data_IF_917360303520
#
_entry.id   IF_917360303520
#
_cell.length_a   1.000
_cell.length_b   1.000
_cell.length_c   1.000
_cell.angle_alpha   90.00
_cell.angle_beta   90.00
_cell.angle_gamma   90.00
#
_symmetry.space_group_name_H-M   'P 1'
#
loop_
_entity.id
_entity.type
_entity.pdbx_description
1 polymer ?
#
# COMPACT_ATOMS: atom_id res chain seq x y z
N UNK A 1 67.46 6.83 24.91
CA UNK A 1 66.90 5.02 24.87
C UNK A 1 66.10 5.20 25.25
N UNK A 2 64.66 5.11 24.37
CA UNK A 2 64.25 2.89 24.59
C UNK A 2 64.10 2.61 25.65
N UNK A 3 62.80 2.44 26.38
CA UNK A 3 61.82 0.80 25.92
C UNK A 3 60.46 1.19 26.39
N UNK A 4 59.78 0.93 24.73
CA UNK A 4 58.38 -0.17 25.16
C UNK A 4 58.27 -1.05 25.77
N UNK A 5 57.73 -1.75 26.77
CA UNK A 5 56.76 -2.78 27.32
C UNK A 5 55.28 -2.46 27.14
N UNK A 6 55.10 -3.77 26.10
CA UNK A 6 53.57 -3.80 26.15
C UNK A 6 53.07 -4.96 27.34
N UNK A 7 51.70 -4.73 27.84
CA UNK A 7 50.70 -5.76 28.37
C UNK A 7 49.54 -6.07 27.76
N UNK A 8 49.92 -7.44 27.03
CA UNK A 8 49.17 -8.12 26.60
C UNK A 8 48.10 -9.13 27.63
N UNK A 9 46.89 -8.69 28.22
CA UNK A 9 46.34 -9.82 28.84
C UNK A 9 45.41 -11.05 27.79
N UNK A 10 46.30 -12.10 28.08
CA UNK A 10 46.20 -13.44 27.70
C UNK A 10 44.64 -13.89 28.76
N UNK A 11 43.94 -14.38 28.37
CA UNK A 11 42.86 -15.66 28.73
C UNK A 11 42.88 -16.71 27.96
N UNK A 12 43.65 -17.56 27.88
CA UNK A 12 43.38 -19.66 27.64
C UNK A 12 42.48 -19.98 28.80
N UNK A 13 41.63 -20.92 28.16
CA UNK A 13 40.73 -21.55 27.27
C UNK A 13 40.11 -22.51 28.07
N UNK A 14 39.40 -23.27 27.26
CA UNK A 14 39.03 -24.52 26.83
C UNK A 14 37.96 -24.89 25.59
N UNK A 15 38.23 -25.98 24.60
CA UNK A 15 37.81 -26.63 23.42
C UNK A 15 36.72 -27.37 23.83
N UNK A 16 35.57 -27.22 23.28
CA UNK A 16 35.01 -28.16 22.77
C UNK A 16 34.41 -29.73 23.09
N UNK A 17 33.18 -29.91 22.63
CA UNK A 17 33.09 -30.99 21.39
C UNK A 17 31.72 -30.11 20.45
N UNK A 18 32.49 -30.16 19.02
CA UNK A 18 31.47 -30.63 17.91
C UNK A 18 30.27 -30.61 17.75
N UNK A 19 29.51 -29.67 16.80
CA UNK A 19 28.65 -30.04 16.09
C UNK A 19 29.05 -30.09 14.33
N UNK A 20 28.44 -31.25 14.32
CA UNK A 20 29.38 -31.13 12.57
C UNK A 20 27.85 -30.12 11.74
N UNK A 21 28.48 -29.24 10.65
CA UNK A 21 27.83 -29.14 9.11
C UNK A 21 26.32 -28.80 9.75
N UNK A 22 25.66 -27.89 9.44
CA UNK A 22 24.25 -27.24 8.84
C UNK A 22 24.89 -26.46 8.01
N UNK A 23 24.76 -26.21 6.57
CA UNK A 23 25.61 -25.60 5.72
C UNK A 23 24.05 -24.43 6.07
N UNK A 24 24.87 -23.21 5.62
CA UNK A 24 24.28 -21.90 5.50
C UNK A 24 24.14 -21.58 4.22
N UNK A 25 22.89 -21.70 3.24
CA UNK A 25 22.87 -21.53 1.99
C UNK A 25 22.98 -20.32 1.58
N UNK A 26 23.11 -19.47 1.96
CA UNK A 26 22.99 -17.79 1.88
C UNK A 26 24.30 -17.12 2.12
N UNK A 27 25.33 -17.58 1.46
CA UNK A 27 26.82 -16.75 1.23
C UNK A 27 26.72 -16.04 0.21
N UNK A 28 26.39 -14.93 0.47
CA UNK A 28 26.79 -13.67 -1.07
C UNK A 28 28.09 -13.51 -0.92
N UNK A 29 29.11 -13.58 -1.92
CA UNK A 29 30.07 -13.48 -2.48
C UNK A 29 30.05 -11.92 -3.72
N UNK A 30 30.88 -10.73 -3.17
CA UNK A 30 30.70 -9.59 -4.39
C UNK A 30 31.47 -10.04 -5.49
N UNK A 31 31.08 -9.47 -6.43
CA UNK A 31 31.60 -9.01 -7.71
C UNK A 31 31.87 -10.02 -9.09
N UNK A 32 30.68 -10.17 -9.76
CA UNK A 32 31.78 -10.71 -11.13
C UNK A 32 30.48 -11.26 -12.09
N UNK A 33 30.56 -10.31 -13.23
CA UNK A 33 29.68 -10.73 -14.90
C UNK A 33 28.21 -11.74 -14.50
N UNK A 34 27.25 -10.61 -15.45
CA UNK A 34 26.44 -11.14 -15.85
C UNK A 34 25.36 -11.96 -16.12
N UNK A 35 25.35 -12.76 -15.84
CA UNK A 35 24.36 -13.89 -16.32
C UNK A 35 22.81 -14.01 -15.78
N UNK A 36 21.83 -14.20 -17.06
CA UNK A 36 20.37 -14.17 -15.89
C UNK A 36 19.98 -15.05 -15.28
N UNK A 37 19.92 -15.10 -14.67
CA UNK A 37 19.22 -16.18 -13.47
C UNK A 37 17.84 -15.64 -13.32
N UNK A 38 17.43 -16.59 -13.75
CA UNK A 38 15.36 -16.80 -13.67
C UNK A 38 15.08 -16.85 -12.09
N UNK A 39 14.47 -15.92 -11.59
CA UNK A 39 14.03 -16.23 -10.34
C UNK A 39 13.02 -17.80 -9.99
N UNK A 40 12.87 -18.19 -9.56
CA UNK A 40 11.92 -19.08 -9.34
C UNK A 40 11.11 -18.92 -8.90
N UNK A 41 10.03 -19.21 -9.22
CA UNK A 41 8.29 -19.16 -9.35
C UNK A 41 8.15 -19.98 -8.43
N UNK A 42 8.67 -20.87 -7.76
CA UNK A 42 7.80 -22.38 -7.76
C UNK A 42 8.01 -22.37 -5.67
N UNK A 43 8.15 -21.24 -5.39
CA UNK A 43 8.08 -21.95 -3.76
C UNK A 43 6.70 -21.25 -2.87
N UNK A 44 5.38 -21.29 -3.40
CA UNK A 44 4.45 -21.50 -2.67
C UNK A 44 3.42 -22.53 -2.81
N UNK A 45 3.48 -23.03 -1.84
CA UNK A 45 2.52 -24.39 -0.83
C UNK A 45 1.32 -23.92 -2.00
N UNK A 46 0.81 -24.91 -2.73
CA UNK A 46 -0.67 -24.92 -3.67
C UNK A 46 -1.46 -25.75 -2.80
N UNK A 47 -2.06 -24.38 -1.53
CA UNK A 47 -2.90 -24.84 -0.73
C UNK A 47 -3.90 -24.41 -0.92
N UNK A 48 -4.71 -23.47 -2.10
CA UNK A 48 -6.52 -23.55 -2.28
C UNK A 48 -6.88 -24.65 -1.66
N UNK A 49 -7.95 -24.60 -1.23
CA UNK A 49 -8.62 -25.51 -0.45
C UNK A 49 -10.00 -25.70 -1.46
N UNK A 50 -9.53 -26.72 -2.49
CA UNK A 50 -10.40 -27.43 -2.97
C UNK A 50 -12.00 -27.88 -2.13
N UNK A 51 -13.05 -27.62 -1.93
CA UNK A 51 -13.88 -28.21 -2.20
C UNK A 51 -15.22 -27.48 -1.02
N UNK A 52 -16.00 -26.74 -1.27
CA UNK A 52 -17.10 -26.08 -0.01
C UNK A 52 -17.86 -24.70 -0.36
N UNK A 53 -18.99 -25.63 -1.04
CA UNK A 53 -19.76 -24.37 -1.92
C UNK A 53 -19.65 -22.85 -1.43
N UNK A 54 -19.22 -21.92 -1.78
CA UNK A 54 -19.61 -20.19 -1.45
C UNK A 54 -18.61 -19.75 -3.20
N UNK A 55 -20.06 -19.44 -3.34
CA UNK A 55 -19.70 -18.27 -4.93
C UNK A 55 -18.81 -16.96 -4.15
N UNK A 56 -17.15 -17.06 -4.04
CA UNK A 56 -16.64 -16.52 -3.93
C UNK A 56 -16.06 -16.06 -5.05
N UNK A 57 -17.06 -14.75 -5.35
CA UNK A 57 -16.69 -13.94 -6.19
C UNK A 57 -15.25 -13.22 -5.76
N UNK A 58 -14.54 -13.27 -6.85
CA UNK A 58 -13.11 -12.15 -6.58
C UNK A 58 -13.28 -10.70 -6.10
N UNK A 59 -13.24 -10.21 -4.84
CA UNK A 59 -13.67 -8.16 -4.55
C UNK A 59 -12.91 -7.74 -5.63
N UNK A 60 -13.75 -7.43 -7.21
CA UNK A 60 -13.59 -6.32 -7.64
C UNK A 60 -13.47 -4.98 -6.90
N UNK A 61 -12.02 -4.18 -6.97
CA UNK A 61 -12.07 -3.06 -6.51
C UNK A 61 -13.39 -2.32 -6.99
N UNK A 62 -13.61 -2.42 -5.04
CA UNK A 62 -15.22 -1.22 -5.10
C UNK A 62 -14.78 0.71 -5.37
N UNK A 63 -14.47 0.74 -5.56
CA UNK A 63 -15.18 2.42 -5.75
C UNK A 63 -16.46 2.72 -5.17
N UNK A 64 -17.00 2.97 -4.08
CA UNK A 64 -17.99 3.99 -3.58
C UNK A 64 -18.18 5.13 -3.20
N UNK A 65 -17.95 5.77 -4.62
CA UNK A 65 -18.66 7.16 -4.27
C UNK A 65 -20.10 7.10 -3.55
N UNK A 66 -19.52 8.47 -2.63
CA UNK A 66 -20.80 8.88 -1.41
C UNK A 66 -21.96 9.54 -2.85
N UNK A 67 -23.32 8.21 -3.11
CA UNK A 67 -24.39 9.05 -3.57
C UNK A 67 -25.25 9.25 -2.73
N UNK A 68 -25.31 10.93 -2.30
CA UNK A 68 -26.78 11.07 -1.91
C UNK A 68 -27.71 10.37 -1.79
N UNK A 69 -28.24 10.20 -0.61
CA UNK A 69 -29.29 9.57 -0.38
C UNK A 69 -30.66 9.77 -0.98
N UNK A 70 -31.50 9.22 -1.67
CA UNK A 70 -33.09 8.83 -2.42
C UNK A 70 -33.99 9.14 -0.97
N UNK A 71 -35.09 10.74 -0.81
CA UNK A 71 -35.83 10.27 -0.41
C UNK A 71 -36.66 8.79 0.23
N UNK A 72 -37.43 8.91 1.61
CA UNK A 72 -38.22 8.26 2.23
C UNK A 72 -38.04 7.33 3.61
N UNK A 73 -37.70 7.71 4.53
CA UNK A 73 -38.34 7.33 5.99
C UNK A 73 -37.97 8.24 6.60
N UNK A 74 -39.08 8.10 7.72
CA UNK A 74 -38.63 9.26 9.16
C UNK A 74 -38.81 8.27 10.20
N UNK A 75 -37.76 8.62 10.75
CA UNK A 75 -37.88 8.13 12.38
C UNK A 75 -37.53 9.24 13.06
N UNK A 76 -38.11 9.36 14.01
CA UNK A 76 -37.72 11.06 14.89
C UNK A 76 -36.81 10.12 16.15
N UNK A 77 -35.96 10.22 16.27
CA UNK A 77 -35.00 9.89 17.67
C UNK A 77 -34.93 10.91 18.28
N UNK A 78 -35.25 11.22 19.47
CA UNK A 78 -34.71 12.26 20.44
C UNK A 78 -33.22 12.29 20.85
N UNK A 79 -32.32 13.33 21.46
CA UNK A 79 -30.91 13.39 21.80
C UNK A 79 -30.40 12.22 23.10
N UNK A 80 -29.56 11.25 22.62
CA UNK A 80 -28.68 10.83 23.22
C UNK A 80 -27.65 11.08 24.10
N UNK A 81 -27.57 11.20 25.38
CA UNK A 81 -26.74 12.25 26.03
C UNK A 81 -25.29 11.05 26.28
N UNK A 82 -24.74 10.33 25.96
CA UNK A 82 -24.21 9.58 25.48
C UNK A 82 -23.00 9.67 24.09
N UNK A 83 -23.77 10.06 23.27
CA UNK A 83 -23.52 10.36 21.68
C UNK A 83 -23.26 11.74 21.70
N UNK A 84 -22.50 12.45 21.61
CA UNK A 84 -21.89 14.02 21.18
C UNK A 84 -22.21 14.61 19.62
N UNK A 85 -22.74 13.55 18.78
CA UNK A 85 -22.73 13.27 17.48
C UNK A 85 -24.32 12.79 16.86
N UNK A 86 -25.08 13.12 18.04
CA UNK A 86 -26.65 12.59 17.79
C UNK A 86 -27.34 13.91 17.01
N UNK A 87 -27.06 15.30 16.64
CA UNK A 87 -27.15 15.99 16.63
C UNK A 87 -26.98 16.48 14.92
N UNK A 88 -26.30 15.08 14.37
CA UNK A 88 -26.14 15.62 13.08
C UNK A 88 -27.84 14.93 12.26
N UNK A 89 -28.69 16.18 12.72
CA UNK A 89 -30.11 16.08 11.98
C UNK A 89 -30.01 16.91 10.60
N UNK A 90 -30.38 15.68 10.19
CA UNK A 90 -31.35 15.88 8.53
C UNK A 90 -32.23 16.44 8.97
N UNK A 91 -32.15 17.83 8.17
CA UNK A 91 -33.11 18.40 8.08
C UNK A 91 -34.69 17.51 7.64
N UNK A 92 -35.65 18.29 7.80
CA UNK A 92 -36.80 17.37 7.32
C UNK A 92 -37.01 17.05 5.94
N UNK A 93 -35.71 17.50 5.15
CA UNK A 93 -35.64 17.32 3.87
C UNK A 93 -34.83 16.50 3.38
N UNK A 94 -34.02 15.79 4.35
CA UNK A 94 -32.79 15.26 4.10
C UNK A 94 -31.34 15.74 3.40
N UNK A 95 -31.77 17.08 3.32
CA UNK A 95 -30.88 17.85 3.24
C UNK A 95 -29.38 18.28 4.52
N UNK A 96 -28.49 18.56 4.11
CA UNK A 96 -27.26 18.43 5.18
C UNK A 96 -27.30 20.00 5.51
N UNK A 97 -27.54 20.57 6.99
CA UNK A 97 -27.93 22.05 7.17
C UNK A 97 -26.58 22.94 7.12
N UNK A 98 -26.72 23.93 6.42
CA UNK A 98 -25.44 25.19 6.22
C UNK A 98 -24.62 24.91 7.00
N UNK A 99 -24.94 24.83 8.31
CA UNK A 99 -23.56 24.63 9.04
C UNK A 99 -22.76 23.47 9.12
N UNK A 100 -22.98 22.21 8.62
CA UNK A 100 -22.31 21.01 8.44
C UNK A 100 -21.58 21.07 7.07
N UNK A 101 -21.88 22.13 6.41
CA UNK A 101 -21.15 21.75 5.00
C UNK A 101 -19.17 21.88 5.52
N UNK A 102 -19.38 23.33 5.74
CA UNK A 102 -17.75 24.41 6.56
C UNK A 102 -16.90 22.86 7.09
N UNK A 103 -18.00 22.57 8.44
CA UNK A 103 -17.18 21.29 8.87
C UNK A 103 -16.71 20.39 8.58
N UNK A 104 -17.09 19.62 7.25
CA UNK A 104 -16.90 18.40 6.83
C UNK A 104 -16.04 19.48 5.70
N UNK A 105 -15.74 20.16 4.77
CA UNK A 105 -14.52 20.39 3.99
C UNK A 105 -13.25 20.90 4.84
N UNK A 106 -13.77 21.04 6.25
CA UNK A 106 -12.26 21.51 7.11
C UNK A 106 -11.73 19.89 7.46
N UNK A 107 -12.71 19.14 7.69
CA UNK A 107 -12.29 18.06 8.44
C UNK A 107 -11.64 17.06 7.02
N UNK A 108 -11.83 17.41 5.57
CA UNK A 108 -11.51 16.57 4.72
C UNK A 108 -10.02 17.33 4.50
N UNK A 109 -9.95 18.59 4.86
CA UNK A 109 -8.68 19.39 4.18
C UNK A 109 -7.44 19.04 5.69
N UNK A 110 -7.92 18.62 6.88
CA UNK A 110 -7.12 18.44 7.60
C UNK A 110 -6.59 16.58 7.34
N UNK A 111 -7.59 16.32 6.70
CA UNK A 111 -7.14 14.73 6.85
C UNK A 111 -6.35 14.06 5.48
N UNK A 112 -6.28 15.60 4.79
CA UNK A 112 -5.55 15.64 3.20
C UNK A 112 -3.95 16.34 4.07
N UNK A 113 -3.71 17.21 4.75
CA UNK A 113 -2.88 17.41 5.59
C UNK A 113 -1.93 16.55 5.93
N UNK A 114 -2.54 15.44 6.95
CA UNK A 114 -2.21 14.60 7.62
C UNK A 114 -1.50 13.66 6.78
N UNK A 115 -1.95 13.09 5.91
CA UNK A 115 -1.60 11.98 4.86
C UNK A 115 -0.60 12.53 4.07
N UNK A 116 -0.47 13.93 3.54
CA UNK A 116 0.73 14.35 3.15
C UNK A 116 2.13 14.38 4.24
N UNK A 117 1.98 14.60 5.15
CA UNK A 117 2.40 14.62 6.55
C UNK A 117 3.03 13.89 7.14
N UNK A 118 2.54 12.86 6.49
CA UNK A 118 2.94 11.06 6.79
C UNK A 118 3.40 10.61 5.67
N UNK A 119 3.62 11.12 4.60
CA UNK A 119 4.26 10.70 3.39
C UNK A 119 5.87 11.22 3.10
N UNK A 120 5.93 12.56 4.02
CA UNK A 120 6.82 13.52 4.18
C UNK A 120 7.88 12.79 5.10
N UNK A 121 7.37 12.79 6.38
CA UNK A 121 7.91 11.83 7.59
C UNK A 121 8.49 10.74 6.98
N UNK A 122 7.83 9.85 6.48
CA UNK A 122 8.47 8.38 6.02
C UNK A 122 9.30 8.41 4.85
N UNK A 123 9.82 9.63 4.77
CA UNK A 123 10.69 10.24 3.14
C UNK A 123 9.94 9.17 1.70
N UNK A 124 8.49 8.89 1.49
CA UNK A 124 7.99 8.68 0.56
C UNK A 124 7.99 10.17 -0.22
N UNK A 125 7.69 10.93 0.20
CA UNK A 125 8.03 12.26 -0.62
C UNK A 125 9.16 12.67 0.00
N UNK A 126 11.02 13.01 -0.88
CA UNK A 126 10.80 13.38 -2.24
C UNK A 126 11.03 11.63 -2.60
N UNK A 127 11.10 10.56 -2.35
CA UNK A 127 12.13 9.48 -2.80
C UNK A 127 11.04 8.99 -3.71
N UNK A 128 10.08 8.60 -3.97
CA UNK A 128 8.90 7.68 -4.95
C UNK A 128 7.79 9.14 -5.18
N UNK A 129 7.30 9.81 -4.46
CA UNK A 129 6.89 10.91 -5.31
C UNK A 129 7.46 13.03 -4.73
N UNK A 130 7.13 14.05 -5.79
CA UNK A 130 8.07 14.87 -6.02
C UNK A 130 7.67 15.25 -4.81
N UNK A 131 8.52 16.57 -4.31
CA UNK A 131 8.60 17.53 -3.33
C UNK A 131 7.67 18.32 -3.62
N UNK A 132 6.78 18.62 -4.26
CA UNK A 132 5.80 19.43 -4.64
C UNK A 132 4.48 18.51 -4.51
N UNK A 133 4.51 17.33 -4.44
CA UNK A 133 3.17 16.71 -4.75
C UNK A 133 2.29 16.71 -3.36
N UNK A 134 1.33 17.25 -3.55
CA UNK A 134 -0.03 17.29 -2.91
C UNK A 134 -1.01 16.83 -3.18
N UNK A 135 -1.57 15.34 -1.97
CA UNK A 135 -3.11 15.12 -2.31
C UNK A 135 -3.99 16.39 -2.90
N UNK A 136 -5.09 15.93 -3.83
CA UNK A 136 -5.83 16.66 -4.27
C UNK A 136 -7.46 16.14 -3.39
N UNK A 137 -7.46 14.82 -2.64
CA UNK A 137 -8.16 14.41 -1.38
C UNK A 137 -7.61 12.89 -0.85
N UNK A 138 -8.46 12.57 -0.08
CA UNK A 138 -7.57 11.30 0.79
C UNK A 138 -8.62 10.38 0.60
N UNK A 139 -7.44 9.32 0.67
CA UNK A 139 -8.31 7.54 0.41
C UNK A 139 -8.27 7.08 1.97
N UNK A 140 -9.07 6.28 1.49
CA UNK A 140 -9.64 5.53 2.62
C UNK A 140 -9.02 4.24 2.25
N UNK A 141 -7.68 3.89 2.64
CA UNK A 141 -8.00 2.26 2.55
C UNK A 141 -8.06 1.24 3.26
N UNK A 142 -8.39 -0.03 3.01
CA UNK A 142 -8.72 -0.84 3.60
C UNK A 142 -8.58 -2.36 3.70
N UNK A 143 -7.71 -2.85 4.88
CA UNK A 143 -7.62 -4.57 4.61
C UNK A 143 -8.66 -4.87 5.43
N UNK A 144 -9.36 -6.64 5.09
CA UNK A 144 -10.47 -6.84 5.82
C UNK A 144 -11.30 -6.18 6.34
N UNK A 145 -11.85 -5.20 5.39
CA UNK A 145 -12.87 -4.15 6.12
C UNK A 145 -12.66 -3.30 7.12
N UNK A 146 -10.98 -3.14 7.63
CA UNK A 146 -10.49 -2.53 8.76
C UNK A 146 -9.52 -1.06 7.92
N UNK A 147 -10.07 0.20 8.67
CA UNK A 147 -9.35 1.46 7.75
C UNK A 147 -8.12 1.09 8.29
N UNK A 148 -6.95 1.36 7.50
CA UNK A 148 -5.69 1.56 7.24
C UNK A 148 -5.43 3.40 7.91
N UNK A 149 -4.03 3.41 8.53
CA UNK A 149 -4.36 4.80 8.83
C UNK A 149 -2.62 4.99 8.33
N UNK A 150 -2.19 6.17 7.73
CA UNK A 150 -1.19 6.42 6.70
C UNK A 150 -0.07 5.60 7.57
N UNK A 151 0.50 5.13 7.26
CA UNK A 151 2.12 4.81 7.61
C UNK A 151 1.91 3.50 8.80
N UNK A 152 0.42 3.04 9.18
CA UNK A 152 0.29 1.63 10.06
C UNK A 152 0.84 0.74 9.81
N UNK A 153 1.25 -0.12 10.26
CA UNK A 153 1.95 -1.63 10.45
C UNK A 153 1.26 -2.64 10.39
N UNK A 154 0.72 -3.27 9.37
CA UNK A 154 0.18 -4.37 9.13
C UNK A 154 0.62 -5.86 9.45
N UNK A 155 0.47 -6.82 9.58
CA UNK A 155 1.11 -7.92 9.45
C UNK A 155 1.02 -8.46 8.12
N UNK A 156 1.88 -9.40 7.95
CA UNK A 156 1.84 -10.82 6.27
C UNK A 156 0.54 -10.96 6.13
N UNK A 157 0.06 -11.48 6.93
CA UNK A 157 -1.29 -12.06 7.02
C UNK A 157 -2.79 -11.25 7.26
N UNK A 158 -2.58 -9.96 7.18
CA UNK A 158 -3.43 -8.81 6.89
C UNK A 158 -3.81 -8.58 5.95
N UNK A 159 -2.37 -8.21 5.03
CA UNK A 159 -2.45 -8.62 3.83
C UNK A 159 -2.63 -9.53 2.44
N UNK A 160 -2.89 -10.69 2.81
CA UNK A 160 -3.09 -11.38 1.58
C UNK A 160 -3.96 -11.30 0.53
N UNK A 161 -4.72 -10.83 0.50
CA UNK A 161 -5.99 -10.24 -0.19
C UNK A 161 -5.94 -8.90 -0.72
N UNK A 162 -6.17 -8.31 -1.73
CA UNK A 162 -6.27 -6.93 -2.28
C UNK A 162 -6.77 -6.00 -1.16
N UNK A 163 -6.67 -4.92 -1.05
CA UNK A 163 -7.31 -3.73 -0.10
C UNK A 163 -8.30 -3.34 -1.18
N UNK A 164 -9.52 -2.89 -0.47
CA UNK A 164 -9.88 -1.57 -0.93
C UNK A 164 -9.69 -0.44 -0.68
N UNK A 165 -9.81 0.52 -1.64
CA UNK A 165 -9.37 1.76 -2.10
C UNK A 165 -10.56 2.60 -2.07
N UNK A 166 -10.91 3.49 -1.48
CA UNK A 166 -12.14 3.88 -1.30
C UNK A 166 -11.75 5.73 -1.13
N UNK A 167 -12.07 6.52 -1.76
CA UNK A 167 -12.17 8.01 -1.87
C UNK A 167 -13.09 8.72 -3.20
N UNK A 168 -13.43 10.37 -2.48
CA UNK A 168 -14.56 11.05 -3.23
C UNK A 168 -14.01 11.12 -4.45
N UNK A 169 -14.55 10.96 -5.67
CA UNK A 169 -14.16 11.94 -6.91
C UNK A 169 -15.37 12.36 -7.79
N UNK A 170 -15.81 13.13 -8.50
CA UNK A 170 -16.11 13.95 -9.42
C UNK A 170 -17.05 12.74 -10.13
N UNK A 171 -18.20 12.97 -10.69
CA UNK A 171 -18.55 11.55 -11.78
C UNK A 171 -18.45 12.23 -12.61
N UNK A 172 -17.98 10.71 -13.89
CA UNK A 172 -17.77 11.00 -14.87
C UNK A 172 -15.84 10.79 -14.97
N UNK A 173 -15.44 10.97 -13.39
CA UNK A 173 -13.50 10.69 -13.66
C UNK A 173 -13.20 9.49 -13.83
N UNK A 174 -12.60 9.14 -14.52
CA UNK A 174 -11.36 7.71 -14.50
C UNK A 174 -10.20 7.87 -13.75
N UNK A 175 -10.35 6.37 -13.11
CA UNK A 175 -8.75 6.26 -12.46
C UNK A 175 -7.62 5.15 -12.57
N UNK A 176 -6.75 5.38 -12.26
CA UNK A 176 -6.14 4.07 -12.01
C UNK A 176 -5.17 4.21 -10.58
N UNK A 177 -5.12 2.67 -10.14
CA UNK A 177 -4.36 2.65 -8.70
C UNK A 177 -3.06 1.67 -9.25
N UNK A 178 -1.92 1.97 -8.26
CA UNK A 178 -1.17 0.78 -8.06
C UNK A 178 -0.50 1.11 -6.73
N UNK A 179 -0.10 -0.03 -5.93
CA UNK A 179 0.61 -0.31 -5.17
C UNK A 179 1.95 -1.18 -5.51
N UNK A 180 3.21 0.18 -4.77
CA UNK A 180 4.28 -0.28 -4.87
C UNK A 180 5.29 -0.17 -3.38
N UNK A 181 6.27 -1.25 -3.48
CA UNK A 181 7.15 -1.20 -2.77
C UNK A 181 8.40 -0.67 -3.03
N UNK A 182 8.85 0.59 -2.75
CA UNK A 182 10.04 1.27 -2.80
C UNK A 182 11.10 1.01 -1.79
N UNK A 183 10.97 -0.33 -1.03
CA UNK A 183 11.93 -0.85 -0.13
C UNK A 183 12.52 -2.27 -0.41
N UNK A 184 12.54 -2.61 -1.68
CA UNK A 184 12.43 -4.20 -2.08
C UNK A 184 14.02 -3.79 -2.87
N UNK A 185 15.18 -4.76 -2.15
CA UNK A 185 14.25 -5.67 -1.45
C UNK A 185 14.98 -5.54 0.45
N UNK A 186 15.22 -4.70 0.46
CA UNK A 186 15.17 -3.69 1.46
C UNK A 186 15.55 -2.19 1.87
N UNK A 187 14.68 -1.40 2.57
CA UNK A 187 15.10 0.01 2.27
C UNK A 187 16.61 0.19 2.54
N UNK A 188 17.37 -0.63 3.38
CA UNK A 188 19.16 -0.34 2.99
C UNK A 188 19.98 -0.59 2.05
N UNK A 189 19.41 -1.63 0.91
CA UNK A 189 19.72 -2.36 0.12
C UNK A 189 18.22 -2.19 -0.99
N UNK A 190 18.05 -1.06 -1.16
CA UNK A 190 16.89 -1.27 -2.78
C UNK A 190 16.93 -1.58 -3.86
N UNK A 191 17.77 -2.52 -4.45
CA UNK A 191 18.36 -2.73 -5.98
C UNK A 191 16.92 -2.95 -6.61
N UNK A 192 15.66 -2.80 -6.19
CA UNK A 192 14.49 -3.41 -6.54
C UNK A 192 13.28 -2.42 -6.77
N UNK A 193 13.78 -1.20 -6.12
CA UNK A 193 12.82 -0.34 -6.00
C UNK A 193 12.37 0.14 -7.52
N UNK A 194 11.32 0.57 -7.96
CA UNK A 194 9.91 0.12 -7.01
C UNK A 194 9.72 -0.82 -7.30
N UNK A 195 8.72 -2.07 -6.18
CA UNK A 195 8.17 -3.26 -6.60
C UNK A 195 7.09 -3.28 -6.86
N UNK A 196 6.47 -3.34 -8.09
CA UNK A 196 5.34 -3.53 -8.37
C UNK A 196 3.94 -4.64 -8.09
N UNK A 197 3.03 -3.90 -6.90
CA UNK A 197 2.58 -5.22 -6.28
C UNK A 197 0.90 -5.13 -7.11
N UNK A 198 0.48 -4.00 -7.18
CA UNK A 198 -0.76 -3.95 -8.19
C UNK A 198 -0.56 -2.99 -9.04
N UNK A 199 -1.33 -2.96 -10.25
CA UNK A 199 -1.87 -2.19 -11.09
C UNK A 199 -3.30 -2.18 -11.96
N UNK A 200 -4.10 -1.53 -11.12
CA UNK A 200 -6.04 -1.70 -12.56
C UNK A 200 -5.57 -0.01 -12.83
N UNK A 201 -6.31 0.02 -13.49
CA UNK A 201 -6.80 1.10 -14.31
C UNK A 201 -8.03 1.11 -15.02
N UNK A 202 -8.53 2.43 -15.38
CA UNK A 202 -9.90 2.62 -16.08
C UNK A 202 -10.78 2.05 -14.82
N UNK A 203 -10.51 2.70 -13.42
CA UNK A 203 -11.60 2.50 -12.60
C UNK A 203 -12.72 4.23 -12.46
N UNK A 204 -13.73 3.72 -13.04
CA UNK A 204 -14.74 4.75 -12.87
C UNK A 204 -15.37 5.07 -11.84
N UNK A 205 -15.53 6.22 -11.48
CA UNK A 205 -15.61 7.23 -10.15
C UNK A 205 -17.03 6.34 -9.98
N UNK A 206 -17.92 6.71 -10.63
CA UNK A 206 -19.31 5.77 -10.38
C UNK A 206 -19.05 4.49 -11.05
N UNK A 207 -18.94 3.00 -10.65
CA UNK A 207 -18.41 1.78 -11.27
C UNK A 207 -19.80 1.83 -11.93
N UNK A 208 -19.80 1.80 -13.55
CA UNK A 208 -20.48 1.63 -14.16
C UNK A 208 -20.04 0.66 -15.24
N UNK A 209 -18.77 0.60 -15.46
CA UNK A 209 -17.67 -0.06 -15.96
C UNK A 209 -16.75 -1.09 -15.45
N UNK A 210 -16.48 -2.08 -15.49
CA UNK A 210 -15.30 -3.30 -14.84
C UNK A 210 -14.36 -2.43 -14.87
N UNK A 211 -13.28 -2.23 -13.89
CA UNK A 211 -11.86 -2.05 -14.29
C UNK A 211 -11.01 -3.02 -14.81
N UNK A 212 -9.39 -2.91 -15.39
CA UNK A 212 -8.85 -3.47 -16.09
C UNK A 212 -7.65 -3.73 -15.40
N UNK A 213 -7.30 -4.87 -14.64
CA UNK A 213 -6.61 -5.50 -14.04
C UNK A 213 -5.21 -5.37 -14.62
N UNK A 214 -4.05 -5.03 -14.93
CA UNK A 214 -3.23 -4.66 -15.25
C UNK A 214 -1.99 -5.25 -15.04
N UNK A 215 -2.03 -5.74 -13.67
CA UNK A 215 -1.16 -5.98 -12.74
C UNK A 215 -1.67 -6.94 -11.22
N UNK A 216 -1.86 -8.24 -11.53
CA UNK A 216 -2.71 -8.78 -10.29
C UNK A 216 -1.66 -8.65 -9.20
N UNK A 217 -2.98 -8.87 -8.11
CA UNK A 217 -1.89 -8.67 -6.70
C UNK A 217 -1.06 -9.41 -6.11
N UNK A 218 -0.21 -8.80 -6.00
CA UNK A 218 1.13 -9.89 -5.48
C UNK A 218 1.07 -9.74 -3.72
N UNK A 219 0.56 -10.10 -2.72
CA UNK A 219 0.63 -9.31 -1.30
C UNK A 219 1.88 -9.05 -0.54
N UNK A 220 2.33 -8.28 0.41
CA UNK A 220 3.39 -8.08 1.13
C UNK A 220 4.00 -9.36 1.45
N UNK A 221 5.57 -9.65 1.72
CA UNK A 221 6.14 -10.44 1.69
C UNK A 221 7.69 -10.03 1.93
N UNK A 222 7.86 -9.11 3.14
CA UNK A 222 9.14 -8.94 3.21
C UNK A 222 10.01 -9.72 3.49
N UNK A 223 11.29 -9.88 3.51
CA UNK A 223 12.01 -10.81 4.53
C UNK A 223 12.47 -10.73 5.50
N UNK A 224 12.80 -11.28 6.46
CA UNK A 224 12.90 -11.28 7.75
C UNK A 224 13.51 -10.40 8.82
N UNK A 225 14.79 -10.30 7.75
CA UNK A 225 16.09 -9.16 8.40
C UNK A 225 15.87 -8.27 7.26
N UNK A 226 15.04 -7.83 6.63
CA UNK A 226 14.84 -6.41 5.62
C UNK A 226 14.37 -5.25 6.49
N UNK A 227 14.02 -5.46 7.62
CA UNK A 227 12.84 -4.30 8.46
C UNK A 227 11.81 -4.49 7.42
N UNK A 228 11.02 -3.00 7.76
CA UNK A 228 9.35 -2.50 7.78
C UNK A 228 10.11 -1.87 6.34
N UNK A 229 8.68 -2.79 5.52
CA UNK A 229 8.81 -2.42 3.62
C UNK A 229 8.14 -1.13 4.00
N UNK A 230 7.82 -0.14 3.60
CA UNK A 230 6.42 0.94 3.09
C UNK A 230 6.01 0.60 1.38
N UNK A 231 4.17 0.01 1.68
CA UNK A 231 4.29 0.39 0.77
C UNK A 231 2.73 1.67 -0.05
N UNK A 232 3.28 1.84 -0.90
CA UNK A 232 2.53 3.18 -1.13
C UNK A 232 1.70 2.52 -2.31
N UNK A 233 0.51 3.29 -1.90
CA UNK A 233 -0.82 2.90 -2.87
C UNK A 233 -0.64 4.65 -3.44
N UNK A 234 -0.94 4.48 -4.86
CA UNK A 234 -1.42 5.67 -5.79
C UNK A 234 -2.34 5.74 -6.75
N UNK A 235 -3.53 6.81 -6.80
CA UNK A 235 -4.25 7.11 -7.45
C UNK A 235 -3.96 7.99 -8.34
N UNK A 236 -4.41 7.83 -9.64
CA UNK A 236 -3.70 8.71 -10.75
C UNK A 236 -4.92 8.82 -11.50
N UNK A 237 -5.57 10.28 -11.98
CA UNK A 237 -6.69 10.62 -12.59
C UNK A 237 -6.26 10.57 -14.44
N UNK A 238 -7.04 9.81 -14.76
CA UNK A 238 -6.72 9.61 -16.28
C UNK A 238 -7.66 10.76 -16.99
N UNK A 239 -7.31 11.15 -18.09
CA UNK A 239 -7.85 11.86 -19.34
C UNK A 239 -9.03 11.53 -19.52
N UNK A 240 -9.45 9.85 -19.92
CA UNK A 240 -10.61 9.37 -20.11
C UNK A 240 -10.29 8.00 -19.63
N UNK A 241 -11.03 6.67 -20.06
CA UNK A 241 -10.89 5.48 -20.73
C UNK A 241 -9.67 5.38 -21.58
N UNK A 242 -8.76 4.47 -21.23
CA UNK A 242 -7.67 3.85 -22.37
C UNK A 242 -7.51 2.34 -22.52
N UNK A 243 -7.13 2.00 -23.75
CA UNK A 243 -7.16 1.06 -24.10
C UNK A 243 -5.48 0.17 -23.99
N UNK A 244 -5.08 -0.52 -22.95
CA UNK A 244 -4.09 -0.86 -22.56
C UNK A 244 -3.73 -2.38 -23.16
N UNK A 245 -2.47 -2.27 -23.95
CA UNK A 245 -2.32 -3.38 -24.60
C UNK A 245 -1.16 -4.05 -23.56
N UNK A 246 -0.37 -5.45 -23.71
CA UNK A 246 0.48 -5.59 -22.69
C UNK A 246 1.82 -5.56 -22.81
N UNK A 247 2.18 -4.96 -23.37
CA UNK A 247 3.61 -4.21 -23.79
C UNK A 247 3.28 -2.71 -23.18
N UNK A 248 2.60 -2.34 -22.78
CA UNK A 248 2.31 -0.49 -21.96
C UNK A 248 2.62 -1.35 -20.20
N UNK A 249 2.58 -2.31 -19.92
CA UNK A 249 2.59 -2.29 -18.97
C UNK A 249 4.54 -3.42 -18.65
N UNK A 250 5.21 -2.75 -17.81
CA UNK A 250 6.82 -3.66 -17.62
C UNK A 250 6.50 -4.95 -17.49
N UNK A 251 6.95 -6.09 -17.72
CA UNK A 251 6.88 -7.70 -17.94
C UNK A 251 7.29 -7.57 -16.48
N UNK A 252 8.40 -7.28 -15.98
CA UNK A 252 9.28 -7.35 -14.76
C UNK A 252 8.29 -6.04 -14.00
N UNK A 253 8.14 -6.62 -12.28
CA UNK A 253 7.69 -5.78 -11.44
C UNK A 253 8.73 -5.18 -10.60
N UNK A 254 9.90 -5.58 -10.77
CA UNK A 254 11.06 -4.93 -9.97
C UNK A 254 11.38 -3.80 -11.03
N UNK A 255 12.11 -2.13 -10.28
CA UNK A 255 12.10 -1.10 -11.01
C UNK A 255 11.12 -0.66 -12.12
N UNK A 256 10.13 -0.50 -10.75
CA UNK A 256 8.77 0.17 -11.74
C UNK A 256 8.84 1.43 -11.54
N UNK A 257 8.59 2.69 -12.12
CA UNK A 257 8.49 3.91 -11.97
C UNK A 257 7.15 4.12 -12.43
N UNK A 258 5.78 3.97 -11.00
CA UNK A 258 4.48 4.45 -11.16
C UNK A 258 4.19 6.01 -11.70
N UNK A 259 5.14 6.93 -11.92
CA UNK A 259 5.17 8.21 -12.03
C UNK A 259 5.78 8.19 -13.76
N UNK A 260 6.31 8.08 -14.10
CA UNK A 260 6.91 7.38 -15.27
C UNK A 260 5.93 6.95 -16.51
N UNK A 261 5.29 5.91 -15.44
CA UNK A 261 4.51 5.14 -16.52
C UNK A 261 3.04 5.71 -16.09
N UNK A 262 2.48 6.54 -15.31
CA UNK A 262 1.46 7.22 -15.30
C UNK A 262 1.66 8.32 -16.60
N UNK A 263 2.59 9.12 -16.76
CA UNK A 263 3.27 10.40 -17.50
C UNK A 263 3.29 9.86 -19.15
N UNK A 264 3.37 8.72 -18.94
CA UNK A 264 3.23 7.99 -20.55
C UNK A 264 2.08 8.24 -21.16
N UNK A 265 1.01 7.84 -20.52
CA UNK A 265 -0.48 8.00 -20.19
C UNK A 265 -1.01 8.93 -20.39
N UNK A 266 -0.38 10.63 -20.01
CA UNK A 266 -0.80 11.94 -19.48
C UNK A 266 -1.99 11.19 -18.44
N UNK A 267 -1.54 10.75 -17.52
CA UNK A 267 -2.37 10.62 -16.31
C UNK A 267 -1.29 11.31 -15.34
N UNK A 268 -2.57 12.12 -14.30
CA UNK A 268 -1.90 13.02 -12.79
C UNK A 268 -2.09 12.08 -12.00
N UNK A 269 -0.72 12.35 -10.72
CA UNK A 269 -0.81 11.31 -9.43
C UNK A 269 -1.94 12.70 -8.35
N UNK A 270 -2.87 12.29 -8.07
CA UNK A 270 -4.55 13.17 -7.49
C UNK A 270 -3.89 12.81 -5.90
N UNK A 271 -4.11 11.56 -5.57
CA UNK A 271 -3.98 11.09 -4.49
C UNK A 271 -3.34 9.87 -3.77
N UNK A 272 -2.29 9.70 -2.61
CA UNK A 272 -1.49 8.55 -2.20
C UNK A 272 -1.82 8.06 -0.69
N UNK A 273 -1.50 7.17 -0.05
CA UNK A 273 -1.94 6.49 1.24
C UNK A 273 -0.93 5.47 1.19
N UNK A 274 -0.22 5.28 2.44
CA UNK A 274 0.64 4.20 2.76
C UNK A 274 0.18 3.18 3.74
N UNK A 275 0.94 2.50 3.73
CA UNK A 275 1.28 1.12 4.68
C UNK A 275 2.43 0.63 5.20
N UNK A 276 3.01 -0.26 6.54
CA UNK A 276 4.25 -0.80 6.54
C UNK A 276 4.09 -2.35 6.54
N UNK A 277 4.71 -3.03 6.25
CA UNK A 277 4.42 -4.68 6.75
C UNK A 277 5.77 -4.83 6.91
N UNK A 278 6.16 -5.66 8.15
CA UNK A 278 7.32 -6.33 8.46
C UNK A 278 6.90 -7.69 8.77
N UNK A 279 7.98 -8.74 8.35
CA UNK A 279 8.01 -10.37 8.71
C UNK A 279 8.34 -10.33 9.63
N UNK A 280 8.21 -10.44 11.06
CA UNK A 280 9.01 -11.10 12.13
C UNK A 280 8.86 -12.13 12.70
N UNK A 281 10.04 -12.76 13.19
CA UNK A 281 10.77 -13.77 13.84
C UNK A 281 9.63 -14.56 14.67
N UNK A 282 8.86 -15.70 14.01
CA UNK A 282 7.98 -16.42 14.91
C UNK A 282 8.45 -17.01 16.20
N UNK A 283 9.53 -16.50 17.03
CA UNK A 283 9.62 -17.65 18.35
C UNK A 283 10.07 -16.41 19.52
N UNK A 284 9.45 -15.42 19.81
CA UNK A 284 9.70 -14.62 21.17
C UNK A 284 8.24 -14.37 21.49
#
# INVERSE_FOLDING_TARGET
>A
MLLWCALALLVTVSAHPSYKELIDPYHYEDAGTLQSTRYPSDNYPAHAPQTGDTDYQQPQMRLMGSVQPSAHASLHVGPDPNNPLAPYLLTSDNQLSAETKPAIEETKHAQIDMVRSRLEESQLIPQVLPTGFAPEFSITLKYNNRVVEPGQLLLVNETQYEPTVEFDAEPNQVFAVTIVDPDSPSRAKHGYRSYRHFLAANLDAVPTNPSDILTTYQPPNPSFMSGPHRYLALVFRQPRRLKFAKEDVPETRVRFDPLEWARSFNMKPVAAHFFTVQRFHINE
#
